data_IF_074382580360
#
_entry.id   IF_074382580360
#
_cell.length_a   1.000
_cell.length_b   1.000
_cell.length_c   1.000
_cell.angle_alpha   90.00
_cell.angle_beta   90.00
_cell.angle_gamma   90.00
#
_symmetry.space_group_name_H-M   'P 1'
#
loop_
_entity.id
_entity.type
_entity.pdbx_description
1 polymer ?
#
# COMPACT_ATOMS: atom_id res chain seq x y z
N UNK A 1 54.71 33.46 -39.82
CA UNK A 1 54.44 32.07 -38.85
C UNK A 1 53.34 32.25 -37.63
N UNK A 2 54.22 33.42 -37.07
CA UNK A 2 53.32 33.56 -35.92
C UNK A 2 51.94 33.61 -35.90
N UNK A 3 50.73 34.14 -37.14
CA UNK A 3 49.90 34.62 -37.07
C UNK A 3 48.96 33.22 -37.03
N UNK A 4 49.56 32.07 -38.05
CA UNK A 4 49.07 30.45 -38.04
C UNK A 4 49.25 29.71 -36.34
N UNK A 5 50.57 30.30 -35.56
CA UNK A 5 50.27 29.99 -34.19
C UNK A 5 49.25 30.62 -33.31
N UNK A 6 49.42 31.75 -33.22
CA UNK A 6 48.11 31.75 -32.38
C UNK A 6 46.97 32.09 -32.94
N UNK A 7 46.68 31.35 -34.02
CA UNK A 7 45.05 30.63 -34.46
C UNK A 7 44.91 29.46 -33.67
N UNK A 8 46.08 28.85 -33.96
CA UNK A 8 46.29 27.31 -33.13
C UNK A 8 45.95 27.53 -31.98
N UNK A 9 46.82 28.32 -30.99
CA UNK A 9 46.70 28.66 -30.08
C UNK A 9 44.84 29.07 -29.39
N UNK A 10 44.22 30.24 -30.10
CA UNK A 10 42.96 30.19 -29.55
C UNK A 10 42.20 28.89 -30.04
N UNK A 11 42.55 28.05 -31.03
CA UNK A 11 41.24 27.17 -31.64
C UNK A 11 41.53 25.82 -30.55
N UNK A 12 42.65 25.87 -30.00
CA UNK A 12 42.90 25.22 -28.22
C UNK A 12 42.31 25.35 -27.29
N UNK A 13 42.40 26.66 -26.77
CA UNK A 13 41.70 27.44 -25.93
C UNK A 13 40.61 27.32 -25.92
N UNK A 14 39.73 27.23 -27.19
CA UNK A 14 38.22 27.32 -27.38
C UNK A 14 38.00 25.76 -27.33
N UNK A 15 38.42 24.73 -27.75
CA UNK A 15 38.24 23.45 -27.42
C UNK A 15 38.78 23.34 -25.99
N UNK A 16 39.25 23.69 -25.29
CA UNK A 16 39.55 23.41 -23.97
C UNK A 16 38.41 24.02 -23.41
N UNK A 17 37.75 25.13 -23.11
CA UNK A 17 36.32 25.88 -22.73
C UNK A 17 35.27 24.58 -23.03
N UNK A 18 35.59 24.38 -24.70
CA UNK A 18 34.52 23.67 -24.62
C UNK A 18 34.34 22.36 -24.33
N UNK A 19 35.71 21.92 -23.99
CA UNK A 19 35.22 19.85 -23.55
C UNK A 19 35.31 20.03 -21.43
N UNK A 20 35.53 20.87 -21.04
CA UNK A 20 35.00 21.67 -19.88
C UNK A 20 33.76 21.56 -19.66
N UNK A 21 33.06 22.85 -20.34
CA UNK A 21 31.39 22.63 -20.48
C UNK A 21 31.00 21.37 -20.76
N UNK A 22 31.30 20.09 -21.51
CA UNK A 22 30.65 19.04 -21.71
C UNK A 22 31.14 18.08 -20.69
N UNK A 23 32.25 18.41 -19.74
CA UNK A 23 32.25 17.61 -18.59
C UNK A 23 31.59 17.80 -17.53
N UNK A 24 31.60 19.20 -17.52
CA UNK A 24 30.53 19.94 -16.22
C UNK A 24 28.82 19.16 -16.70
N UNK A 25 28.57 19.39 -17.55
CA UNK A 25 27.09 18.46 -18.74
C UNK A 25 26.62 16.96 -17.87
N UNK A 26 27.87 16.16 -18.50
CA UNK A 26 28.51 14.94 -18.36
C UNK A 26 27.90 14.47 -17.06
N UNK A 27 28.66 15.29 -16.20
CA UNK A 27 28.71 14.65 -14.26
C UNK A 27 27.53 15.38 -14.04
N UNK A 28 26.83 16.35 -14.24
CA UNK A 28 25.10 16.56 -13.98
C UNK A 28 24.08 16.02 -14.39
N UNK A 29 24.28 15.63 -15.56
CA UNK A 29 23.59 14.30 -15.61
C UNK A 29 23.77 12.67 -14.87
N UNK A 30 25.03 12.42 -14.75
CA UNK A 30 25.06 11.37 -14.05
C UNK A 30 24.78 11.09 -12.51
N UNK A 31 25.01 12.46 -12.27
CA UNK A 31 24.80 13.16 -10.19
C UNK A 31 22.91 12.52 -10.61
N UNK A 32 22.21 13.29 -11.27
CA UNK A 32 20.51 13.06 -11.21
C UNK A 32 20.26 11.79 -11.62
N UNK A 33 21.23 10.71 -12.40
CA UNK A 33 20.90 9.68 -13.25
C UNK A 33 21.08 8.51 -11.56
N UNK A 34 21.82 9.00 -11.07
CA UNK A 34 22.03 8.36 -9.67
C UNK A 34 20.98 8.87 -8.93
N UNK A 35 20.54 9.92 -8.41
CA UNK A 35 19.25 10.33 -7.80
C UNK A 35 18.22 9.41 -7.82
N UNK A 36 17.97 9.32 -9.20
CA UNK A 36 16.73 8.56 -9.73
C UNK A 36 17.09 6.87 -9.36
N UNK A 37 18.23 6.29 -9.12
CA UNK A 37 18.51 5.27 -8.84
C UNK A 37 18.08 5.14 -7.40
N UNK A 38 18.29 5.62 -6.89
CA UNK A 38 17.86 6.14 -5.42
C UNK A 38 16.87 5.97 -4.68
N UNK A 39 16.16 7.02 -5.58
CA UNK A 39 14.23 7.05 -5.27
C UNK A 39 13.46 5.67 -5.89
N UNK A 40 14.22 5.23 -6.85
CA UNK A 40 13.67 4.08 -7.56
C UNK A 40 13.73 2.53 -6.32
N UNK A 41 15.10 2.53 -5.94
CA UNK A 41 15.23 1.94 -4.52
C UNK A 41 14.26 1.85 -3.56
N UNK A 42 14.03 3.32 -3.24
CA UNK A 42 13.56 3.42 -1.75
C UNK A 42 11.94 3.07 -2.19
N UNK A 43 10.93 3.37 -3.29
CA UNK A 43 10.17 2.90 -3.87
C UNK A 43 9.60 1.58 -4.18
N UNK A 44 10.83 0.90 -4.28
CA UNK A 44 10.85 -0.92 -4.41
C UNK A 44 10.71 -1.46 -3.15
N UNK A 45 11.65 -0.72 -2.13
CA UNK A 45 12.01 -1.26 -1.06
C UNK A 45 10.16 -1.10 0.17
N UNK A 46 9.88 0.24 -0.37
CA UNK A 46 8.53 0.61 0.07
C UNK A 46 7.19 -0.29 -0.13
N UNK A 47 7.60 -0.62 -1.70
CA UNK A 47 6.73 -1.44 -2.22
C UNK A 47 6.49 -2.73 -1.65
N UNK A 48 7.74 -3.46 -1.36
CA UNK A 48 7.54 -5.12 -0.57
C UNK A 48 7.44 -4.84 0.73
N UNK A 49 7.68 -3.78 1.66
CA UNK A 49 7.16 -3.58 2.71
C UNK A 49 5.42 -3.15 3.10
N UNK A 50 5.44 -3.08 2.16
CA UNK A 50 4.00 -2.86 1.97
C UNK A 50 3.34 -4.09 1.58
N UNK A 51 3.62 -4.97 0.64
CA UNK A 51 3.29 -5.88 0.55
C UNK A 51 3.63 -7.38 1.81
N UNK A 52 4.57 -7.07 2.30
CA UNK A 52 4.18 -7.76 3.58
C UNK A 52 3.38 -7.29 4.70
N UNK A 53 3.52 -6.11 4.85
CA UNK A 53 2.10 -6.12 5.42
C UNK A 53 0.90 -6.35 5.27
N UNK A 54 0.74 -6.35 3.81
CA UNK A 54 -1.17 -6.91 3.43
C UNK A 54 -0.65 -8.49 3.43
N UNK A 55 0.21 -8.90 3.60
CA UNK A 55 0.69 -11.05 3.32
C UNK A 55 0.05 -10.70 5.27
N UNK A 56 0.90 -10.46 5.72
CA UNK A 56 0.68 -10.43 7.28
C UNK A 56 -0.85 -10.05 7.95
N UNK A 57 -1.87 -9.05 7.39
CA UNK A 57 -2.78 -8.77 7.63
C UNK A 57 -3.50 -9.59 7.17
N UNK A 58 -3.72 -9.80 5.77
CA UNK A 58 -4.27 -11.22 5.04
C UNK A 58 -4.54 -12.32 5.84
N UNK A 59 -2.82 -13.27 6.37
CA UNK A 59 -2.70 -14.01 6.96
C UNK A 59 -3.24 -13.75 8.41
N UNK A 60 -3.36 -12.73 9.50
CA UNK A 60 -3.88 -12.86 10.46
C UNK A 60 -5.67 -12.75 10.64
N UNK A 61 -5.52 -11.78 9.28
CA UNK A 61 -7.44 -12.53 9.05
C UNK A 61 -7.59 -13.80 8.86
N UNK A 62 -7.11 -14.78 8.22
CA UNK A 62 -7.23 -15.53 7.85
C UNK A 62 -7.78 -16.81 9.55
N UNK A 63 -6.30 -16.43 9.89
CA UNK A 63 -6.31 -17.14 11.26
C UNK A 63 -7.85 -16.88 12.50
N UNK A 64 -8.12 -15.57 12.28
CA UNK A 64 -9.16 -15.18 12.85
C UNK A 64 -10.20 -15.66 12.76
N UNK A 65 -10.45 -15.89 11.28
CA UNK A 65 -11.61 -16.42 10.51
C UNK A 65 -11.47 -18.12 10.88
N UNK A 66 -10.43 -18.74 11.13
CA UNK A 66 -10.58 -20.30 11.34
C UNK A 66 -10.67 -20.34 12.46
N UNK A 67 -10.70 -18.86 13.65
CA UNK A 67 -10.68 -19.02 14.91
C UNK A 67 -12.57 -19.02 15.37
N UNK A 68 -13.27 -18.04 14.29
CA UNK A 68 -14.47 -17.75 14.41
C UNK A 68 -15.54 -19.06 13.93
N UNK A 69 -14.56 -19.47 12.85
CA UNK A 69 -15.57 -20.98 12.45
C UNK A 69 -15.50 -22.07 13.20
N UNK A 70 -14.54 -22.16 14.16
CA UNK A 70 -14.70 -23.64 15.44
C UNK A 70 -15.21 -22.69 16.58
N UNK A 71 -15.25 -21.39 16.74
CA UNK A 71 -16.64 -21.16 17.77
C UNK A 71 -17.87 -20.86 17.23
N UNK A 72 -18.35 -20.87 16.02
CA UNK A 72 -19.73 -21.13 15.46
C UNK A 72 -19.95 -22.25 15.24
N UNK A 73 -19.00 -23.70 15.15
CA UNK A 73 -19.26 -24.84 14.83
C UNK A 73 -20.33 -25.07 16.33
N UNK A 74 -19.37 -24.93 17.33
CA UNK A 74 -19.59 -25.22 18.84
C UNK A 74 -21.10 -24.39 19.07
N UNK A 75 -20.94 -23.43 18.86
CA UNK A 75 -22.40 -22.68 19.24
C UNK A 75 -23.64 -23.22 18.31
N UNK A 76 -23.26 -23.71 17.53
CA UNK A 76 -24.74 -24.03 16.65
C UNK A 76 -25.81 -25.01 17.07
N UNK A 77 -24.84 -25.42 17.90
CA UNK A 77 -25.92 -26.50 18.78
C UNK A 77 -26.20 -25.89 19.97
N UNK A 78 -26.20 -24.72 20.31
CA UNK A 78 -27.45 -24.49 21.53
C UNK A 78 -28.21 -23.32 20.68
N UNK A 79 -29.38 -23.06 20.76
CA UNK A 79 -30.84 -22.07 20.57
C UNK A 79 -30.65 -20.77 21.63
N UNK A 80 -29.53 -20.25 21.92
CA UNK A 80 -29.74 -18.98 22.78
C UNK A 80 -30.14 -17.88 22.04
N UNK A 81 -31.06 -17.09 22.41
CA UNK A 81 -31.34 -15.61 21.83
C UNK A 81 -30.24 -14.76 21.97
N UNK A 82 -29.18 -14.73 20.91
CA UNK A 82 -28.10 -13.90 20.56
C UNK A 82 -28.09 -12.53 21.11
N UNK A 83 -27.57 -11.91 21.55
CA UNK A 83 -27.48 -10.56 21.62
C UNK A 83 -26.41 -9.71 21.18
N UNK A 84 -26.42 -8.80 20.91
CA UNK A 84 -25.78 -8.14 19.77
C UNK A 84 -25.44 -6.66 20.35
N UNK A 85 -24.20 -6.25 20.60
CA UNK A 85 -24.08 -5.09 20.70
C UNK A 85 -23.44 -4.39 18.71
N UNK A 86 -24.06 -3.34 18.17
CA UNK A 86 -23.61 -2.72 17.42
C UNK A 86 -23.10 -1.41 17.79
N UNK A 87 -22.10 -1.34 17.39
CA UNK A 87 -21.28 -0.08 17.25
C UNK A 87 -21.52 1.06 16.07
N UNK A 88 -21.50 1.91 16.40
CA UNK A 88 -21.90 3.06 15.03
C UNK A 88 -21.41 4.04 15.64
N UNK A 89 -20.06 4.40 14.57
CA UNK A 89 -18.98 5.36 15.23
C UNK A 89 -18.59 6.04 16.76
N UNK A 90 -18.38 4.26 17.17
CA UNK A 90 -17.90 4.56 18.58
C UNK A 90 -19.10 4.56 20.01
N UNK A 91 -20.34 4.82 19.33
CA UNK A 91 -21.45 4.61 20.30
C UNK A 91 -21.82 3.11 20.64
N UNK A 92 -21.72 2.29 21.39
CA UNK A 92 -21.83 1.04 21.43
C UNK A 92 -23.91 0.95 22.25
N UNK A 93 -24.57 0.23 20.99
CA UNK A 93 -26.20 -0.09 20.86
C UNK A 93 -26.37 -1.78 21.60
N UNK A 94 -26.63 -1.75 22.39
CA UNK A 94 -27.13 -3.19 23.05
C UNK A 94 -28.50 -3.87 22.27
N UNK A 95 -28.37 -4.95 21.40
CA UNK A 95 -29.64 -5.81 21.06
C UNK A 95 -29.72 -7.02 20.79
N UNK A 96 -30.60 -7.57 20.24
CA UNK A 96 -30.95 -8.93 19.77
C UNK A 96 -30.81 -8.96 18.67
N UNK A 97 -30.27 -10.18 17.86
CA UNK A 97 -30.91 -10.81 16.72
C UNK A 97 -32.21 -10.48 16.02
N UNK A 98 -32.89 -11.31 16.78
CA UNK A 98 -34.32 -11.33 16.91
C UNK A 98 -35.27 -9.30 16.31
N UNK A 99 -34.31 -8.70 17.18
CA UNK A 99 -34.91 -7.49 16.68
C UNK A 99 -34.44 -6.65 15.80
N UNK A 100 -33.72 -7.08 15.14
CA UNK A 100 -32.64 -6.58 14.16
C UNK A 100 -32.86 -7.33 12.50
N UNK A 101 -33.21 -8.26 12.99
CA UNK A 101 -34.45 -9.29 11.88
C UNK A 101 -35.93 -9.16 11.41
N UNK A 102 -36.19 -8.67 12.60
CA UNK A 102 -37.77 -8.08 12.90
C UNK A 102 -38.32 -7.71 11.66
N UNK A 103 -37.22 -6.84 10.82
CA UNK A 103 -38.19 -6.11 9.55
C UNK A 103 -37.71 -6.59 8.52
N UNK A 104 -38.13 -7.34 7.33
CA UNK A 104 -38.01 -8.38 6.57
C UNK A 104 -37.30 -7.27 5.18
N UNK A 105 -36.67 -7.33 4.45
CA UNK A 105 -35.50 -6.93 3.44
C UNK A 105 -34.56 -6.33 3.68
N UNK A 106 -33.97 -6.24 5.04
CA UNK A 106 -33.18 -4.68 5.53
C UNK A 106 -32.29 -5.71 5.39
N UNK A 107 -30.82 -4.63 5.33
CA UNK A 107 -29.36 -5.03 5.49
C UNK A 107 -29.36 -6.11 6.76
N UNK A 108 -29.52 -6.26 8.01
CA UNK A 108 -29.49 -7.13 9.00
C UNK A 108 -30.65 -8.37 8.44
N UNK A 109 -31.72 -8.20 8.31
CA UNK A 109 -32.04 -9.32 7.94
C UNK A 109 -31.68 -10.11 6.88
N UNK A 110 -31.36 -9.41 6.08
CA UNK A 110 -30.08 -10.58 5.02
C UNK A 110 -29.00 -10.97 5.54
N UNK A 111 -28.24 -10.38 6.21
CA UNK A 111 -26.79 -10.53 6.89
C UNK A 111 -27.08 -11.91 8.05
N UNK A 112 -28.06 -11.50 8.65
CA UNK A 112 -28.27 -12.65 9.74
C UNK A 112 -28.76 -14.01 8.81
N UNK A 113 -30.06 -14.02 7.49
CA UNK A 113 -30.16 -15.03 7.25
C UNK A 113 -29.37 -15.67 6.56
N UNK A 114 -28.38 -14.98 5.75
CA UNK A 114 -27.38 -15.94 5.14
C UNK A 114 -25.95 -16.82 6.00
N UNK A 115 -26.16 -15.79 7.18
CA UNK A 115 -25.58 -16.73 7.70
C UNK A 115 -26.06 -17.64 9.06
N UNK A 116 -27.45 -17.81 8.51
CA UNK A 116 -27.86 -18.97 9.38
C UNK A 116 -28.44 -20.62 8.11
N UNK A 117 -28.34 -20.06 6.77
CA UNK A 117 -28.61 -21.02 6.09
C UNK A 117 -27.04 -21.78 5.30
N UNK A 118 -25.87 -21.22 5.66
CA UNK A 118 -24.90 -21.65 5.25
C UNK A 118 -24.47 -22.31 6.62
#
# INVERSE_FOLDING_TARGET
MDSTLNTMRNNIDELEIRFEKLREDIVSQLNECSDYIKSAKMLCHQAAEMATVSENESANASIENTEWNDITVESATALVPRKVILDVEGEKFHTSVETLTRTENTFFHRTFLSAMRA
#
